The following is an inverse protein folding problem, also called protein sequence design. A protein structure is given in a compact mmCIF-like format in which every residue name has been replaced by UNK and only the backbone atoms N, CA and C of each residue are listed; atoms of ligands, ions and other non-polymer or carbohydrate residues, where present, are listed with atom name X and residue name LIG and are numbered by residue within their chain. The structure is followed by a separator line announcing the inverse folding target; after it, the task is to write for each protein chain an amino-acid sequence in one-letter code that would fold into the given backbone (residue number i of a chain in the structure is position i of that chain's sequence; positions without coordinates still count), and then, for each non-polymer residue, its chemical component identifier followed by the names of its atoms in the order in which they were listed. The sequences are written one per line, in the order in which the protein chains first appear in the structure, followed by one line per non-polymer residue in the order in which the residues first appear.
data_IF_553743826529
#
_entry.id   IF_553743826529
#
_cell.length_a   1.000
_cell.length_b   1.000
_cell.length_c   1.000
_cell.angle_alpha   90.00
_cell.angle_beta   90.00
_cell.angle_gamma   90.00
#
_symmetry.space_group_name_H-M   'P 1'
#
loop_
_entity.id
_entity.type
_entity.pdbx_description
1 polymer ?
#
# COMPACT_ATOMS: atom_id res chain seq x y z
N UNK A 1 8.42 -12.11 1.95
CA UNK A 1 8.03 -11.78 3.66
C UNK A 1 7.31 -13.22 3.70
N UNK A 2 8.03 -14.49 5.13
CA UNK A 2 7.72 -15.19 5.48
C UNK A 2 5.99 -15.57 6.64
N UNK A 3 5.08 -16.21 6.28
CA UNK A 3 4.28 -16.31 6.93
C UNK A 3 3.83 -17.62 7.55
N UNK A 4 3.67 -17.37 8.96
CA UNK A 4 3.55 -18.72 10.20
C UNK A 4 2.33 -18.21 10.59
N UNK A 5 1.19 -19.18 10.13
CA UNK A 5 -0.49 -18.58 10.28
C UNK A 5 -0.69 -17.33 10.31
N UNK A 6 -0.66 -16.87 11.93
CA UNK A 6 -0.92 -15.19 12.00
C UNK A 6 0.31 -14.52 11.75
N UNK A 7 1.83 -15.17 11.72
CA UNK A 7 2.46 -14.27 11.91
C UNK A 7 3.70 -13.88 10.53
N UNK A 8 3.54 -12.61 10.69
CA UNK A 8 4.60 -12.47 9.32
C UNK A 8 5.99 -12.17 10.12
N UNK A 9 6.88 -12.32 8.70
CA UNK A 9 8.18 -11.86 8.97
C UNK A 9 8.90 -11.37 7.57
N UNK A 10 9.15 -10.41 7.91
CA UNK A 10 9.78 -9.07 6.48
C UNK A 10 11.50 -9.73 7.07
N UNK A 11 12.42 -9.89 5.42
CA UNK A 11 14.02 -10.05 5.57
C UNK A 11 13.97 -8.27 5.56
N UNK A 12 15.54 -7.78 6.17
CA UNK A 12 16.08 -6.86 6.18
C UNK A 12 15.96 -5.86 4.92
N UNK A 13 16.40 -6.79 3.89
CA UNK A 13 16.28 -6.06 2.51
C UNK A 13 14.86 -5.87 1.82
N UNK A 14 14.10 -6.84 2.28
CA UNK A 14 12.21 -6.58 1.99
C UNK A 14 11.94 -4.80 2.73
N UNK A 15 12.43 -5.09 3.99
CA UNK A 15 11.71 -3.80 4.74
C UNK A 15 12.46 -2.63 3.91
N UNK A 16 13.84 -2.32 3.69
CA UNK A 16 14.54 -1.47 3.25
C UNK A 16 13.86 -0.96 1.72
N UNK A 17 13.87 -2.15 0.96
CA UNK A 17 12.69 -2.27 -0.26
C UNK A 17 11.63 -1.02 0.35
N UNK A 18 10.63 -1.61 1.06
CA UNK A 18 9.27 -0.75 1.45
C UNK A 18 10.01 0.83 2.18
N UNK A 19 10.65 1.04 2.66
CA UNK A 19 11.30 2.24 2.65
C UNK A 19 11.26 3.22 2.28
N UNK A 20 11.71 2.72 1.02
CA UNK A 20 12.11 3.76 -0.18
C UNK A 20 10.78 4.13 -1.01
N UNK A 21 10.21 3.06 -0.61
CA UNK A 21 8.19 3.91 -0.33
C UNK A 21 8.06 4.99 0.04
N UNK A 22 8.12 5.16 1.44
CA UNK A 22 7.58 5.29 2.81
C UNK A 22 7.05 4.60 3.48
N UNK A 23 6.91 3.48 3.18
CA UNK A 23 6.59 2.43 4.31
C UNK A 23 7.47 1.72 4.89
N UNK A 24 7.13 1.88 6.30
CA UNK A 24 7.90 0.86 7.50
C UNK A 24 7.30 -0.05 8.28
N UNK A 25 8.00 -1.64 7.71
CA UNK A 25 7.21 -2.67 7.91
C UNK A 25 8.30 -2.97 9.20
N UNK A 26 8.83 -2.26 9.48
CA UNK A 26 9.67 -3.02 10.86
C UNK A 26 8.69 -3.44 11.98
N UNK A 27 9.21 -4.20 12.89
CA UNK A 27 8.12 -3.80 13.59
C UNK A 27 6.48 -4.77 13.83
N UNK A 28 6.03 -4.82 11.85
CA UNK A 28 4.84 -5.69 11.52
C UNK A 28 5.36 -6.99 11.78
N UNK A 29 3.91 -7.84 12.28
CA UNK A 29 4.43 -9.23 12.76
C UNK A 29 3.11 -9.83 12.40
N UNK A 30 1.94 -9.23 11.96
CA UNK A 30 0.54 -9.52 11.76
C UNK A 30 0.32 -8.78 10.38
N UNK A 31 -0.83 -9.64 10.10
CA UNK A 31 -1.56 -8.86 9.04
C UNK A 31 -2.04 -7.83 9.06
N UNK A 32 -2.59 -7.58 9.92
CA UNK A 32 -3.57 -6.20 10.78
C UNK A 32 -2.50 -5.42 11.07
N UNK A 33 -1.00 -5.48 11.24
CA UNK A 33 0.31 -4.61 11.13
C UNK A 33 0.76 -3.57 10.23
N UNK A 34 0.51 -4.88 9.05
CA UNK A 34 0.64 -4.41 7.48
C UNK A 34 -0.30 -3.61 7.18
N UNK A 35 -1.61 -3.73 7.32
CA UNK A 35 -2.99 -3.05 7.01
C UNK A 35 -2.71 -2.03 7.23
N UNK A 36 -2.49 -1.62 8.95
CA UNK A 36 -2.38 -0.34 10.03
C UNK A 36 -1.09 0.53 9.14
N UNK A 37 -0.38 -0.24 8.73
CA UNK A 37 1.27 0.71 8.30
C UNK A 37 0.36 1.37 6.42
N UNK A 38 -0.37 0.34 5.86
CA UNK A 38 -0.67 0.69 4.35
C UNK A 38 -1.87 1.92 4.59
N UNK A 39 -2.75 1.47 5.77
CA UNK A 39 -3.91 2.65 5.83
C UNK A 39 -3.33 3.83 5.95
N UNK A 40 -2.29 3.81 7.36
CA UNK A 40 -1.69 5.86 7.51
C UNK A 40 -0.91 5.92 5.98
N UNK A 41 -0.11 5.06 5.43
CA UNK A 41 0.50 5.50 4.05
C UNK A 41 -0.40 6.48 3.20
N UNK A 42 -1.54 5.37 2.83
CA UNK A 42 -2.97 5.50 1.96
C UNK A 42 -3.53 7.25 3.02
N UNK A 43 -3.78 7.52 3.78
CA UNK A 43 -4.14 8.79 4.35
C UNK A 43 -3.64 9.99 4.00
N UNK A 44 -2.03 9.65 4.38
CA UNK A 44 -1.07 10.58 4.74
C UNK A 44 -0.94 10.65 2.73
N UNK A 45 -0.94 10.27 1.51
CA UNK A 45 -1.23 10.48 -0.15
C UNK A 45 -2.49 10.87 -0.21
N UNK A 46 -3.61 10.71 0.70
CA UNK A 46 -4.96 11.48 0.44
C UNK A 46 -4.91 13.07 0.71
N UNK A 47 -4.08 13.33 1.93
CA UNK A 47 -4.12 14.41 2.30
C UNK A 47 -3.20 15.24 1.82
N UNK A 48 -1.98 14.65 1.06
CA UNK A 48 -0.86 15.69 0.77
C UNK A 48 -0.82 15.43 -1.01
N UNK A 49 -0.96 14.35 -1.62
CA UNK A 49 -1.20 13.80 -3.14
C UNK A 49 -1.92 13.35 -3.27
N UNK A 50 -3.61 13.24 -3.29
CA UNK A 50 -4.78 12.82 -3.51
C UNK A 50 -4.44 12.25 -5.56
N UNK A 51 -4.09 13.22 -6.44
CA UNK A 51 -3.72 12.79 -7.51
C UNK A 51 -2.82 11.16 -7.67
N UNK A 52 -1.70 11.21 -6.54
CA UNK A 52 -1.28 10.35 -6.90
C UNK A 52 -1.66 8.94 -6.44
N UNK A 53 -2.46 9.38 -5.48
CA UNK A 53 -3.39 7.80 -4.68
C UNK A 53 -3.98 7.45 -5.79
N UNK A 54 -5.15 8.44 -6.96
CA UNK A 54 -5.65 7.96 -7.45
C UNK A 54 -5.01 7.07 -8.61
N UNK A 55 -4.08 7.74 -9.04
CA UNK A 55 -3.23 7.09 -10.00
C UNK A 55 -2.69 5.61 -9.75
N UNK A 56 -2.60 5.94 -8.72
CA UNK A 56 -1.74 4.32 -7.94
C UNK A 56 -3.25 3.16 -7.99
N UNK A 57 -4.22 3.50 -8.00
CA UNK A 57 -5.81 3.28 -7.83
C UNK A 57 -5.94 2.50 -9.33
N UNK A 58 -5.88 3.78 -10.15
CA UNK A 58 -5.74 3.23 -11.66
C UNK A 58 -5.13 2.26 -12.12
N UNK A 59 -3.70 2.20 -11.74
CA UNK A 59 -2.76 1.19 -12.34
C UNK A 59 -3.13 -0.49 -11.46
N UNK A 60 -3.24 -0.39 -10.31
CA UNK A 60 -3.92 -1.24 -9.48
C UNK A 60 -5.21 -1.94 -10.29
N UNK A 61 -6.01 -1.16 -10.45
CA UNK A 61 -7.84 -1.30 -11.19
C UNK A 61 -7.32 -1.96 -12.42
N UNK A 62 -5.90 -1.41 -13.09
CA UNK A 62 -5.70 -2.26 -14.71
C UNK A 62 -5.17 -3.26 -14.16
N UNK A 63 -4.46 -3.89 -13.54
CA UNK A 63 -2.93 -4.65 -13.29
C UNK A 63 -4.14 -6.17 -12.83
N UNK A 64 -5.50 -5.45 -11.97
CA UNK A 64 -6.73 -6.42 -11.04
C UNK A 64 -7.99 -6.74 -12.28
N UNK A 65 -7.76 -5.99 -13.51
CA UNK A 65 -8.81 -5.78 -14.25
C UNK A 65 -10.41 -5.92 -13.74
N UNK A 66 -10.44 -4.92 -12.69
CA UNK A 66 -11.32 -3.93 -12.35
C UNK A 66 -11.69 -3.09 -12.40
N UNK A 67 -13.10 -2.33 -12.20
CA UNK A 67 -13.65 -0.84 -12.69
C UNK A 67 -13.38 -0.05 -11.66
N UNK A 68 -12.85 0.89 -12.00
CA UNK A 68 -12.98 1.63 -10.88
C UNK A 68 -14.20 2.84 -10.42
N UNK A 69 -14.53 2.88 -9.68
CA UNK A 69 -15.60 4.46 -9.73
C UNK A 69 -15.45 5.32 -10.25
N UNK A 70 -16.61 5.73 -10.92
CA UNK A 70 -16.87 6.81 -11.91
C UNK A 70 -15.96 8.30 -11.11
N UNK A 71 -15.92 8.32 -10.11
CA UNK A 71 -15.08 9.63 -9.58
C UNK A 71 -13.74 9.65 -9.92
N UNK A 72 -12.74 8.57 -9.96
CA UNK A 72 -11.39 7.52 -10.48
C UNK A 72 -11.46 8.06 -11.75
N UNK A 73 -12.46 7.51 -12.76
CA UNK A 73 -12.14 7.86 -13.87
C UNK A 73 -11.81 9.08 -14.48
N UNK A 74 -11.90 10.51 -13.85
CA UNK A 74 -11.83 11.76 -14.12
C UNK A 74 -10.54 12.21 -14.22
N UNK A 75 -9.54 11.44 -13.60
CA UNK A 75 -8.32 12.53 -13.95
C UNK A 75 -7.91 12.33 -15.53
N UNK A 76 -7.51 13.64 -15.86
CA UNK A 76 -7.82 14.21 -17.24
C UNK A 76 -6.25 14.52 -17.11
#
# INVERSE_FOLDING_TARGET
MFRAGHTLRFTPDEIEGFRKLGLDFDGARTQDDVEQVLTRWADTLNDERPDLLDRIAAELAKTKGVHLPARLTRVR
#
